data_IF_835770568336
#
_entry.id   IF_835770568336
#
_cell.length_a   1.000
_cell.length_b   1.000
_cell.length_c   1.000
_cell.angle_alpha   90.00
_cell.angle_beta   90.00
_cell.angle_gamma   90.00
#
_symmetry.space_group_name_H-M   'P 1'
#
loop_
_entity.id
_entity.type
_entity.pdbx_description
1 polymer ?
#
# COMPACT_ATOMS: atom_id res chain seq x y z
N UNK A 1 25.16 11.52 32.57
CA UNK A 1 25.76 10.37 33.02
C UNK A 1 24.88 8.99 32.49
N UNK A 2 25.35 8.23 31.48
CA UNK A 2 24.97 7.43 30.63
C UNK A 2 24.07 6.48 30.75
N UNK A 3 23.25 6.65 29.51
CA UNK A 3 22.11 5.62 29.36
C UNK A 3 21.49 5.66 27.61
N UNK A 4 21.58 6.58 27.49
CA UNK A 4 21.71 6.72 25.95
C UNK A 4 22.08 6.17 24.92
N UNK A 5 23.42 5.86 25.41
CA UNK A 5 24.39 5.03 24.32
C UNK A 5 24.07 3.65 24.09
N UNK A 6 23.30 2.84 25.15
CA UNK A 6 22.99 1.33 24.96
C UNK A 6 22.24 0.80 23.31
N UNK A 7 21.44 1.80 23.25
CA UNK A 7 20.49 1.31 22.66
C UNK A 7 21.05 1.94 20.45
N UNK A 8 22.19 2.35 20.50
CA UNK A 8 22.70 2.75 19.64
C UNK A 8 23.68 1.07 18.70
N UNK A 9 23.69 0.29 19.63
CA UNK A 9 24.59 -0.92 19.05
C UNK A 9 23.69 -2.21 18.75
N UNK A 10 22.76 -2.22 18.77
CA UNK A 10 21.73 -3.42 17.99
C UNK A 10 22.46 -3.64 16.31
N UNK A 11 22.39 -2.63 15.64
CA UNK A 11 22.76 -2.72 14.26
C UNK A 11 23.90 -3.44 14.25
N UNK A 12 23.86 -4.89 14.08
CA UNK A 12 25.07 -6.13 13.72
C UNK A 12 23.99 -5.67 12.01
N UNK A 13 24.33 -4.89 11.30
CA UNK A 13 24.06 -5.47 9.98
C UNK A 13 24.79 -7.08 9.71
N UNK A 14 23.81 -7.75 9.79
CA UNK A 14 23.78 -9.10 8.63
C UNK A 14 24.24 -8.73 7.57
N UNK A 15 24.83 -9.42 6.86
CA UNK A 15 25.45 -9.26 5.49
C UNK A 15 24.53 -9.76 4.74
N UNK A 16 24.60 -9.61 3.27
CA UNK A 16 23.61 -9.87 2.02
C UNK A 16 23.32 -10.91 2.22
N UNK A 17 21.67 -11.11 1.68
CA UNK A 17 21.21 -12.74 2.28
C UNK A 17 20.94 -13.07 3.75
N UNK A 18 21.09 -12.23 4.35
CA UNK A 18 21.14 -12.28 6.32
C UNK A 18 19.53 -12.10 6.66
N UNK A 19 19.53 -12.63 7.83
CA UNK A 19 18.28 -11.98 8.72
C UNK A 19 18.65 -11.66 10.08
N UNK A 20 18.69 -10.51 10.93
CA UNK A 20 18.98 -10.76 12.16
C UNK A 20 17.93 -11.24 12.91
N UNK A 21 18.20 -12.63 14.00
CA UNK A 21 17.20 -13.36 14.62
C UNK A 21 17.33 -12.68 15.84
N UNK A 22 16.74 -11.98 16.73
CA UNK A 22 16.44 -11.06 17.71
C UNK A 22 16.45 -11.93 19.04
N UNK A 23 15.72 -13.31 18.65
CA UNK A 23 15.80 -14.51 20.08
C UNK A 23 17.23 -14.94 20.03
N UNK A 24 18.00 -15.11 18.70
CA UNK A 24 19.04 -16.04 18.84
C UNK A 24 20.52 -15.21 19.40
N UNK A 25 19.84 -14.09 18.73
CA UNK A 25 20.82 -12.83 18.41
C UNK A 25 22.14 -12.79 17.49
N UNK A 26 21.68 -13.42 16.44
CA UNK A 26 22.45 -14.35 15.36
C UNK A 26 21.67 -13.32 14.32
N UNK A 27 22.48 -13.27 13.08
CA UNK A 27 22.31 -13.91 11.81
C UNK A 27 22.04 -15.35 10.56
N UNK A 28 21.01 -15.18 10.54
CA UNK A 28 20.59 -16.09 9.59
C UNK A 28 20.63 -16.08 8.36
N UNK A 29 20.89 -17.09 7.82
CA UNK A 29 21.15 -17.01 6.27
C UNK A 29 19.57 -17.38 5.69
N UNK A 30 19.19 -16.45 4.68
CA UNK A 30 18.08 -16.93 4.05
C UNK A 30 17.97 -18.20 2.88
N UNK A 31 17.01 -18.83 2.69
CA UNK A 31 16.73 -19.66 1.81
C UNK A 31 17.88 -19.69 0.74
N UNK A 32 18.31 -20.74 -0.18
CA UNK A 32 19.24 -20.83 -1.16
C UNK A 32 18.55 -20.13 -2.62
N UNK A 33 17.42 -20.06 -2.76
CA UNK A 33 16.59 -19.56 -3.99
C UNK A 33 16.21 -18.00 -3.67
N UNK A 34 16.68 -17.31 -2.45
CA UNK A 34 16.28 -15.81 -1.95
C UNK A 34 17.64 -15.03 -2.18
N UNK A 35 17.49 -14.18 -3.17
CA UNK A 35 18.27 -13.25 -2.95
C UNK A 35 18.70 -12.46 -1.35
N UNK A 36 17.17 -11.98 -1.02
CA UNK A 36 17.25 -11.20 0.56
C UNK A 36 15.92 -11.81 0.82
N UNK A 37 15.44 -12.23 2.30
CA UNK A 37 14.27 -12.21 2.93
C UNK A 37 14.17 -11.62 3.87
N UNK A 38 12.75 -12.30 3.96
CA UNK A 38 12.04 -10.76 5.25
C UNK A 38 12.57 -11.88 6.91
N UNK A 39 12.60 -10.89 7.88
CA UNK A 39 13.13 -11.07 9.21
C UNK A 39 12.02 -12.29 9.53
N UNK A 40 10.75 -12.43 8.66
CA UNK A 40 9.38 -13.38 9.74
C UNK A 40 10.07 -14.92 9.29
N UNK A 41 10.73 -15.30 7.64
CA UNK A 41 11.20 -16.58 7.86
C UNK A 41 12.43 -16.48 6.73
N UNK A 42 13.44 -17.59 6.75
CA UNK A 42 14.17 -17.68 5.90
C UNK A 42 13.71 -17.96 4.20
N UNK A 43 12.63 -18.39 4.18
CA UNK A 43 11.75 -18.43 3.17
C UNK A 43 10.99 -17.60 2.56
N UNK A 44 10.94 -16.85 2.86
CA UNK A 44 10.33 -15.55 2.74
C UNK A 44 11.06 -14.68 1.25
N UNK A 45 10.99 -15.00 0.75
CA UNK A 45 12.08 -14.21 -0.28
C UNK A 45 11.41 -12.41 -0.80
N UNK A 46 12.00 -11.82 -0.68
CA UNK A 46 12.35 -10.44 -0.98
C UNK A 46 12.47 -10.40 -2.78
N UNK A 47 13.50 -11.03 -2.89
CA UNK A 47 13.72 -10.96 -4.00
C UNK A 47 14.69 -12.57 -4.48
N UNK A 48 14.40 -12.82 -5.58
CA UNK A 48 15.22 -14.41 -5.96
C UNK A 48 16.74 -14.31 -6.80
N UNK A 49 17.42 -15.25 -6.43
CA UNK A 49 18.87 -15.19 -7.42
C UNK A 49 18.77 -15.58 -7.90
N UNK A 50 20.45 -15.21 -8.84
CA UNK A 50 20.09 -15.09 -10.72
C UNK A 50 19.71 -16.66 -11.21
N UNK A 51 18.54 -16.51 -12.18
CA UNK A 51 18.12 -18.03 -12.31
C UNK A 51 17.03 -18.85 -11.72
N UNK A 52 16.48 -17.36 -10.64
CA UNK A 52 15.33 -17.75 -10.16
C UNK A 52 14.19 -16.70 -10.09
N UNK A 53 12.80 -17.10 -10.07
CA UNK A 53 12.01 -16.43 -10.47
C UNK A 53 10.73 -16.35 -9.11
N UNK A 54 10.00 -14.82 -9.05
CA UNK A 54 9.10 -15.36 -8.08
C UNK A 54 7.79 -15.45 -8.93
N UNK A 55 7.09 -16.70 -7.73
CA UNK A 55 6.03 -17.30 -8.30
C UNK A 55 4.78 -16.51 -8.26
N UNK A 56 3.67 -16.81 -9.15
CA UNK A 56 2.51 -16.24 -9.92
C UNK A 56 1.73 -16.50 -8.34
N UNK A 57 1.84 -17.63 -7.90
CA UNK A 57 0.83 -18.29 -6.75
C UNK A 57 1.11 -17.36 -5.42
N UNK A 58 2.69 -17.08 -5.47
CA UNK A 58 2.81 -16.66 -4.02
C UNK A 58 4.32 -16.09 -4.56
N UNK A 59 4.07 -14.48 -3.96
CA UNK A 59 5.03 -13.71 -4.27
C UNK A 59 6.00 -13.70 -3.50
N UNK A 60 5.91 -14.38 -2.35
CA UNK A 60 7.34 -14.28 -1.64
C UNK A 60 7.99 -15.91 -1.84
N UNK A 61 7.51 -16.52 -3.30
CA UNK A 61 8.44 -17.87 -3.57
C UNK A 61 9.28 -18.12 -4.43
N UNK A 62 10.32 -18.50 -4.21
CA UNK A 62 11.07 -18.22 -5.49
C UNK A 62 11.40 -19.48 -6.16
N UNK A 63 10.93 -19.77 -7.68
CA UNK A 63 10.95 -21.00 -8.58
C UNK A 63 12.00 -21.16 -9.13
N UNK A 64 12.66 -22.05 -9.21
CA UNK A 64 13.50 -22.01 -10.65
C UNK A 64 13.06 -21.88 -12.31
N UNK A 65 11.86 -22.59 -12.14
CA UNK A 65 11.20 -22.45 -13.30
C UNK A 65 9.69 -22.22 -13.15
N UNK A 66 8.82 -21.71 -13.98
CA UNK A 66 7.16 -21.57 -13.99
C UNK A 66 6.62 -22.83 -14.51
N UNK A 67 5.50 -22.58 -13.76
CA UNK A 67 4.77 -23.74 -13.51
C UNK A 67 4.10 -23.78 -15.21
N UNK A 68 3.29 -24.88 -15.43
CA UNK A 68 2.47 -25.15 -16.81
C UNK A 68 1.55 -23.93 -16.89
N UNK A 69 1.60 -23.29 -17.90
CA UNK A 69 0.50 -22.13 -18.12
C UNK A 69 0.79 -20.96 -17.61
N UNK A 70 2.67 -20.47 -17.58
CA UNK A 70 3.16 -19.77 -16.68
C UNK A 70 4.23 -18.96 -17.60
N UNK A 71 4.90 -18.11 -17.92
CA UNK A 71 6.27 -17.67 -18.66
C UNK A 71 7.01 -16.71 -17.54
N UNK A 72 7.85 -16.29 -17.93
CA UNK A 72 8.84 -15.69 -16.78
C UNK A 72 8.28 -14.08 -17.74
N UNK A 73 7.84 -13.17 -17.41
CA UNK A 73 7.74 -11.84 -17.72
C UNK A 73 8.67 -10.91 -17.97
N UNK A 74 8.49 -9.81 -19.12
CA UNK A 74 9.31 -8.75 -19.54
C UNK A 74 11.00 -8.14 -19.23
N UNK A 75 10.27 -8.24 -18.05
CA UNK A 75 10.96 -7.80 -16.84
C UNK A 75 13.16 -8.93 -16.64
N UNK A 76 12.17 -10.43 -16.44
CA UNK A 76 13.07 -11.23 -16.49
C UNK A 76 13.01 -11.90 -14.92
N UNK A 77 11.91 -11.02 -13.84
CA UNK A 77 11.85 -11.49 -12.49
C UNK A 77 11.01 -12.09 -11.88
N UNK A 78 9.89 -12.93 -12.97
CA UNK A 78 8.37 -13.53 -11.97
C UNK A 78 7.92 -14.27 -13.39
N UNK A 79 7.43 -15.02 -12.56
CA UNK A 79 6.60 -15.87 -13.44
C UNK A 79 4.93 -15.43 -13.51
N UNK A 80 4.31 -15.23 -14.79
CA UNK A 80 2.98 -14.63 -15.13
C UNK A 80 2.19 -15.75 -16.02
N UNK A 81 1.07 -15.85 -15.49
CA UNK A 81 0.04 -16.92 -16.50
C UNK A 81 -0.36 -16.47 -17.57
N UNK A 82 -0.17 -17.45 -18.46
CA UNK A 82 -0.74 -16.61 -20.09
C UNK A 82 -2.03 -16.52 -20.11
N UNK A 83 -2.42 -15.21 -20.22
CA UNK A 83 -3.70 -14.35 -20.55
C UNK A 83 -4.71 -15.26 -21.94
N UNK A 84 -4.38 -15.78 -22.78
CA UNK A 84 -4.84 -17.13 -23.75
C UNK A 84 -5.63 -18.24 -22.89
N UNK A 85 -7.04 -18.50 -22.62
CA UNK A 85 -7.35 -19.65 -22.17
C UNK A 85 -7.33 -20.66 -22.88
N UNK A 86 -6.91 -21.42 -22.41
CA UNK A 86 -6.69 -22.89 -22.81
C UNK A 86 -4.92 -22.69 -23.23
N UNK A 87 -4.27 -22.11 -23.10
CA UNK A 87 -2.58 -21.45 -24.02
C UNK A 87 -2.23 -22.35 -22.59
N UNK A 88 -0.88 -23.51 -22.90
CA UNK A 88 -0.09 -23.86 -21.87
C UNK A 88 1.14 -23.41 -22.32
N UNK A 89 1.97 -22.82 -22.98
CA UNK A 89 2.87 -21.87 -23.62
C UNK A 89 2.51 -20.83 -23.92
N UNK A 90 3.29 -19.56 -23.59
CA UNK A 90 3.27 -18.32 -24.40
C UNK A 90 4.25 -17.54 -24.25
N UNK A 91 4.44 -16.55 -24.79
CA UNK A 91 5.65 -15.28 -25.10
C UNK A 91 5.23 -14.74 -23.92
N UNK A 92 6.49 -13.70 -23.14
CA UNK A 92 6.22 -12.58 -22.55
C UNK A 92 5.29 -11.25 -22.84
N UNK A 93 4.98 -11.40 -24.25
CA UNK A 93 4.45 -10.93 -25.11
C UNK A 93 2.70 -10.86 -24.85
N UNK A 94 2.15 -12.73 -24.48
CA UNK A 94 1.13 -13.10 -24.10
C UNK A 94 0.49 -13.37 -25.33
N UNK A 95 1.96 -14.04 -26.29
CA UNK A 95 0.92 -14.56 -27.79
C UNK A 95 1.51 -15.95 -27.07
N UNK A 96 0.55 -16.78 -27.59
CA UNK A 96 0.34 -17.91 -27.01
C UNK A 96 0.86 -18.77 -28.35
N UNK A 97 1.83 -19.33 -27.79
CA UNK A 97 2.80 -20.60 -28.79
C UNK A 97 1.92 -22.23 -29.15
N UNK A 98 1.47 -22.66 -27.52
CA UNK A 98 0.77 -24.01 -27.32
C UNK A 98 -0.03 -23.75 -26.50
N UNK A 99 -1.48 -24.79 -27.28
CA UNK A 99 -2.69 -24.81 -26.36
C UNK A 99 -2.77 -26.18 -25.89
N UNK A 100 -3.60 -26.37 -25.10
CA UNK A 100 -4.01 -27.96 -24.43
C UNK A 100 -4.27 -28.90 -25.32
N UNK A 101 -4.56 -29.84 -24.58
CA UNK A 101 -4.31 -31.35 -25.15
C UNK A 101 -5.89 -31.45 -25.98
N UNK A 102 -6.79 -30.80 -26.10
CA UNK A 102 -7.78 -30.73 -26.81
C UNK A 102 -8.30 -29.48 -27.36
N UNK A 103 -7.11 -28.63 -27.61
CA UNK A 103 -7.37 -27.38 -28.22
C UNK A 103 -6.46 -27.07 -29.30
N UNK A 104 -6.81 -26.58 -30.30
CA UNK A 104 -6.01 -26.16 -31.65
C UNK A 104 -5.64 -24.41 -31.24
N UNK A 105 -4.63 -24.10 -31.64
CA UNK A 105 -4.11 -22.30 -31.89
C UNK A 105 -4.62 -21.62 -33.19
N UNK A 106 -5.19 -21.02 -32.97
CA UNK A 106 -5.75 -20.03 -34.04
C UNK A 106 -4.86 -18.78 -33.94
N UNK A 107 -4.03 -18.66 -34.77
CA UNK A 107 -2.39 -18.30 -34.34
C UNK A 107 -3.46 -16.37 -34.94
N UNK A 108 -4.41 -16.54 -35.99
CA UNK A 108 -4.23 -15.00 -36.26
C UNK A 108 -5.00 -14.35 -35.27
N UNK A 109 -5.62 -14.67 -34.57
CA UNK A 109 -6.50 -14.10 -33.57
C UNK A 109 -5.98 -14.87 -32.18
N UNK A 110 -4.79 -14.90 -32.01
CA UNK A 110 -4.51 -15.20 -31.10
C UNK A 110 -5.04 -16.18 -29.44
N UNK A 111 -5.75 -17.14 -30.51
CA UNK A 111 -6.46 -18.05 -29.12
C UNK A 111 -6.58 -19.80 -29.11
N UNK A 112 -6.97 -20.35 -28.56
CA UNK A 112 -6.82 -21.74 -28.43
C UNK A 112 -8.57 -22.05 -28.87
N UNK A 113 -9.34 -23.02 -29.74
CA UNK A 113 -10.01 -23.23 -29.98
C UNK A 113 -9.94 -24.87 -29.72
N UNK A 114 -11.69 -25.33 -29.62
CA UNK A 114 -11.65 -26.61 -29.55
C UNK A 114 -11.50 -27.59 -30.87
N UNK A 115 -10.98 -28.61 -30.71
CA UNK A 115 -10.60 -29.73 -31.67
C UNK A 115 -11.62 -30.32 -32.31
N UNK A 116 -11.91 -29.92 -33.82
CA UNK A 116 -13.11 -30.52 -34.45
C UNK A 116 -13.22 -31.61 -33.46
N UNK A 117 -14.77 -32.40 -33.45
CA UNK A 117 -15.12 -33.70 -33.55
C UNK A 117 -14.77 -33.84 -31.48
N UNK A 118 -14.34 -32.86 -31.04
CA UNK A 118 -14.13 -33.30 -29.79
C UNK A 118 -15.12 -33.15 -29.13
N UNK A 119 -16.08 -32.45 -29.02
CA UNK A 119 -17.75 -32.61 -28.97
C UNK A 119 -18.54 -33.19 -30.14
N UNK A 120 -19.78 -33.62 -29.34
CA UNK A 120 -20.93 -34.29 -30.75
C UNK A 120 -21.55 -33.11 -30.96
N UNK A 121 -21.88 -32.04 -31.05
CA UNK A 121 -22.96 -31.03 -31.50
C UNK A 121 -21.74 -30.05 -31.03
N UNK A 122 -22.07 -29.19 -32.58
CA UNK A 122 -21.46 -27.76 -32.38
C UNK A 122 -22.14 -26.63 -31.57
N UNK A 123 -23.54 -27.61 -30.55
CA UNK A 123 -23.89 -26.63 -29.45
C UNK A 123 -22.77 -26.95 -27.94
N UNK A 124 -22.53 -28.03 -28.21
CA UNK A 124 -21.62 -27.93 -27.28
C UNK A 124 -20.22 -27.11 -27.08
N UNK A 125 -19.86 -26.96 -25.48
CA UNK A 125 -19.11 -26.21 -25.06
C UNK A 125 -18.27 -27.33 -24.54
N UNK A 126 -16.16 -27.54 -24.75
CA UNK A 126 -15.49 -27.62 -23.85
C UNK A 126 -15.46 -27.14 -22.54
N UNK A 127 -15.77 -27.62 -21.10
CA UNK A 127 -14.87 -27.37 -19.81
C UNK A 127 -13.91 -27.26 -19.56
N UNK A 128 -13.32 -26.85 -19.05
CA UNK A 128 -11.79 -26.90 -18.31
C UNK A 128 -12.07 -27.63 -17.24
N UNK A 129 -11.19 -28.75 -16.65
CA UNK A 129 -9.62 -28.62 -17.36
C UNK A 129 -9.98 -29.56 -18.74
N UNK A 130 -9.31 -29.13 -19.89
CA UNK A 130 -9.44 -29.01 -20.96
C UNK A 130 -9.61 -30.69 -21.42
N UNK A 131 -8.37 -31.07 -20.88
CA UNK A 131 -7.57 -32.64 -21.05
C UNK A 131 -8.52 -33.40 -20.94
N UNK A 132 -9.60 -33.25 -19.90
CA UNK A 132 -11.00 -34.07 -19.70
C UNK A 132 -12.16 -34.14 -20.59
N UNK A 133 -11.71 -34.04 -21.92
CA UNK A 133 -13.25 -33.86 -22.64
C UNK A 133 -14.48 -34.03 -22.10
N UNK A 134 -14.80 -32.85 -21.24
CA UNK A 134 -16.24 -32.90 -20.93
C UNK A 134 -16.76 -31.57 -21.59
N UNK A 135 -17.52 -32.03 -22.32
CA UNK A 135 -18.61 -31.34 -22.94
C UNK A 135 -19.69 -31.20 -22.50
N UNK A 136 -20.65 -30.11 -22.69
CA UNK A 136 -21.77 -29.55 -21.68
C UNK A 136 -22.09 -28.50 -22.58
N UNK A 137 -24.22 -28.48 -22.68
CA UNK A 137 -24.78 -27.42 -23.63
C UNK A 137 -24.82 -26.30 -22.70
N UNK A 138 -24.38 -26.41 -21.25
CA UNK A 138 -24.57 -24.82 -20.62
C UNK A 138 -23.08 -24.77 -19.74
N UNK A 139 -21.70 -23.92 -19.79
CA UNK A 139 -20.76 -23.91 -19.06
C UNK A 139 -21.56 -23.54 -17.55
N UNK A 140 -20.61 -23.73 -16.69
CA UNK A 140 -20.70 -24.10 -15.13
C UNK A 140 -20.94 -22.08 -14.51
N UNK A 141 -21.35 -22.09 -13.64
CA UNK A 141 -21.80 -20.21 -13.11
C UNK A 141 -21.24 -19.68 -13.05
N UNK A 142 -19.54 -19.73 -13.47
CA UNK A 142 -18.27 -18.94 -13.29
C UNK A 142 -17.51 -18.65 -15.03
N UNK A 143 -18.25 -19.61 -16.10
CA UNK A 143 -17.52 -19.69 -17.29
C UNK A 143 -18.46 -19.09 -18.37
N UNK A 144 -18.30 -18.16 -19.10
CA UNK A 144 -19.10 -18.01 -20.40
C UNK A 144 -18.78 -19.22 -21.46
N UNK A 145 -20.03 -19.27 -22.34
CA UNK A 145 -19.74 -19.95 -23.58
C UNK A 145 -19.03 -18.77 -24.67
N UNK A 146 -17.90 -18.79 -24.72
CA UNK A 146 -17.37 -18.80 -26.29
C UNK A 146 -17.87 -19.67 -27.56
N UNK A 147 -18.57 -19.04 -28.38
CA UNK A 147 -18.93 -19.55 -29.65
C UNK A 147 -18.30 -19.59 -30.74
N UNK A 148 -17.20 -18.41 -30.83
CA UNK A 148 -15.85 -18.72 -31.57
C UNK A 148 -15.13 -19.72 -31.42
N UNK A 149 -14.39 -20.33 -30.07
CA UNK A 149 -13.42 -21.13 -30.03
C UNK A 149 -14.59 -22.29 -29.18
N UNK A 150 -15.34 -22.75 -29.11
CA UNK A 150 -16.21 -23.64 -28.82
C UNK A 150 -15.69 -24.24 -27.03
N UNK A 151 -15.54 -23.26 -26.13
CA UNK A 151 -14.82 -23.40 -24.65
C UNK A 151 -15.25 -22.74 -23.55
N UNK A 152 -15.68 -23.19 -22.78
CA UNK A 152 -16.02 -22.48 -21.90
C UNK A 152 -15.07 -22.05 -21.03
N UNK A 153 -15.02 -20.03 -21.17
CA UNK A 153 -14.05 -18.93 -20.65
C UNK A 153 -14.15 -19.12 -19.30
N UNK A 154 -13.08 -19.22 -18.35
CA UNK A 154 -13.90 -18.54 -17.03
C UNK A 154 -13.93 -17.31 -17.59
N UNK A 155 -15.15 -16.77 -17.20
CA UNK A 155 -15.56 -15.43 -16.62
C UNK A 155 -15.28 -14.97 -15.33
N UNK A 156 -14.19 -14.34 -15.29
CA UNK A 156 -14.79 -12.99 -13.98
C UNK A 156 -16.14 -12.62 -14.25
N UNK A 157 -17.65 -13.55 -14.40
CA UNK A 157 -18.63 -13.19 -13.54
C UNK A 157 -17.68 -12.48 -12.20
N UNK A 158 -17.86 -11.23 -12.32
CA UNK A 158 -17.83 -10.39 -11.33
C UNK A 158 -18.51 -11.07 -10.14
N UNK A 159 -18.68 -11.56 -9.39
CA UNK A 159 -19.64 -12.55 -8.13
C UNK A 159 -20.32 -10.98 -7.88
N UNK A 160 -21.72 -11.36 -8.14
CA UNK A 160 -22.47 -9.75 -7.40
C UNK A 160 -22.38 -9.99 -5.61
N UNK A 161 -21.57 -9.89 -5.35
CA UNK A 161 -21.22 -9.78 -4.08
C UNK A 161 -20.32 -8.19 -3.94
N UNK A 162 -21.12 -7.44 -3.27
CA UNK A 162 -20.73 -6.26 -3.71
C UNK A 162 -19.74 -5.83 -2.60
N UNK A 163 -19.18 -6.36 -2.45
CA UNK A 163 -17.75 -6.13 -0.79
C UNK A 163 -16.35 -6.79 -1.61
N UNK A 164 -15.92 -6.80 -2.38
CA UNK A 164 -14.17 -7.63 -3.09
C UNK A 164 -13.52 -6.76 -3.89
N UNK A 165 -13.99 -5.16 -4.30
CA UNK A 165 -13.83 -4.28 -4.76
C UNK A 165 -12.37 -3.70 -4.59
N UNK A 166 -11.71 -4.32 -3.15
CA UNK A 166 -10.68 -3.83 -2.40
C UNK A 166 -9.39 -4.07 -3.03
N UNK A 167 -9.38 -5.75 -3.73
CA UNK A 167 -8.32 -6.70 -3.76
C UNK A 167 -7.22 -6.33 -4.55
N UNK A 168 -7.30 -4.96 -5.48
CA UNK A 168 -5.51 -4.70 -5.85
C UNK A 168 -5.33 -2.90 -5.65
N UNK A 169 -4.72 -2.88 -5.28
CA UNK A 169 -3.96 -1.72 -5.04
C UNK A 169 -3.89 -1.27 -6.41
N UNK A 170 -4.71 -0.52 -7.15
CA UNK A 170 -4.57 -0.34 -8.55
C UNK A 170 -3.35 1.07 -8.91
N UNK A 171 -2.31 1.01 -7.89
CA UNK A 171 -1.43 2.53 -7.54
C UNK A 171 -0.35 1.80 -7.39
N UNK A 172 0.26 2.40 -7.02
CA UNK A 172 1.99 2.35 -6.35
C UNK A 172 1.66 2.46 -4.60
N UNK A 173 2.10 1.36 -3.58
CA UNK A 173 2.07 1.69 -2.41
C UNK A 173 2.54 2.56 -2.12
N UNK A 174 2.47 3.73 -1.65
CA UNK A 174 3.64 4.97 -0.79
C UNK A 174 3.97 4.59 0.65
N UNK A 175 3.62 3.78 1.18
CA UNK A 175 3.57 3.89 2.61
C UNK A 175 3.07 2.82 3.06
N UNK A 176 3.54 2.08 4.57
CA UNK A 176 3.20 0.88 4.99
C UNK A 176 3.22 0.37 6.66
N UNK A 177 2.08 1.01 7.22
CA UNK A 177 2.51 0.68 9.31
C UNK A 177 1.92 -0.94 9.10
N UNK A 178 2.58 -1.05 10.28
CA UNK A 178 1.99 -2.46 11.09
C UNK A 178 0.70 -1.67 11.98
N UNK A 179 -0.01 -2.53 11.92
CA UNK A 179 -1.81 -2.68 12.39
C UNK A 179 -2.29 -3.76 13.75
N UNK A 180 -1.93 -4.77 13.52
CA UNK A 180 -2.03 -5.79 13.78
C UNK A 180 -1.07 -7.01 14.02
N UNK A 181 -0.88 -8.21 14.47
CA UNK A 181 0.06 -9.00 14.57
C UNK A 181 -0.29 -9.66 13.04
N UNK A 182 0.99 -9.70 11.80
CA UNK A 182 0.37 -10.26 10.84
C UNK A 182 -0.48 -9.61 10.00
N UNK A 183 -1.03 -8.51 10.03
CA UNK A 183 -1.63 -6.99 9.56
C UNK A 183 -0.87 -5.87 9.21
N UNK A 184 -1.18 -5.35 7.87
CA UNK A 184 -0.57 -3.71 7.95
C UNK A 184 -1.25 -3.13 6.88
N UNK A 185 -1.50 -2.10 7.26
CA UNK A 185 -2.15 -0.70 6.38
C UNK A 185 -1.16 -0.27 5.35
N UNK A 186 -1.36 -0.74 4.60
CA UNK A 186 -0.85 -0.05 3.20
C UNK A 186 -1.74 1.43 2.41
N UNK A 187 -0.61 1.97 2.22
CA UNK A 187 -0.87 3.69 1.54
C UNK A 187 -1.14 3.75 0.37
N UNK A 188 -2.36 4.47 -0.53
CA UNK A 188 -1.97 5.09 -1.52
C UNK A 188 -2.15 5.95 -1.64
N UNK A 189 -1.24 7.11 -1.52
CA UNK A 189 -1.79 8.65 -1.90
C UNK A 189 -2.40 9.30 -2.78
N UNK A 190 -1.92 8.55 -4.31
CA UNK A 190 -1.77 8.90 -5.17
C UNK A 190 -3.50 8.46 -5.32
N UNK A 191 -4.02 7.78 -4.96
CA UNK A 191 -5.65 7.36 -4.84
C UNK A 191 -6.07 7.28 -3.56
N UNK A 192 -5.90 8.21 -3.01
CA UNK A 192 -6.52 8.33 -0.94
C UNK A 192 -7.08 7.15 -0.60
N UNK A 193 -6.43 6.27 -0.87
CA UNK A 193 -6.63 5.45 -0.48
C UNK A 193 -5.64 4.24 0.66
N UNK A 194 -6.14 3.46 1.93
CA UNK A 194 -5.98 2.56 2.35
C UNK A 194 -6.32 1.43 1.95
N UNK A 195 -5.61 0.50 2.36
CA UNK A 195 -5.55 -0.90 2.86
C UNK A 195 -5.57 -1.82 3.60
N UNK A 196 -6.01 -2.71 4.39
CA UNK A 196 -5.29 -3.58 5.50
C UNK A 196 -5.40 -4.80 4.69
N UNK A 197 -3.87 -5.46 4.88
CA UNK A 197 -3.61 -6.29 4.26
C UNK A 197 -3.00 -7.42 4.95
N UNK A 198 -3.14 -8.99 4.92
CA UNK A 198 -2.84 -9.76 5.41
C UNK A 198 -1.10 -10.26 5.57
N UNK A 199 -0.37 -10.54 6.31
CA UNK A 199 0.85 -11.02 6.11
C UNK A 199 1.53 -11.33 4.72
N UNK A 200 0.44 -11.98 3.91
CA UNK A 200 1.25 -12.38 2.15
C UNK A 200 0.37 -11.15 1.64
N UNK A 201 0.37 -10.18 1.68
CA UNK A 201 -0.25 -9.09 1.12
C UNK A 201 -1.47 -9.58 0.07
N UNK A 202 -2.41 -9.85 1.22
CA UNK A 202 -3.92 -10.21 0.67
C UNK A 202 -4.47 -9.04 1.25
N UNK A 203 -5.16 -8.30 0.74
CA UNK A 203 -6.01 -7.01 0.83
C UNK A 203 -7.18 -7.55 1.58
N UNK A 204 -7.38 -7.22 3.07
CA UNK A 204 -8.19 -8.23 3.79
C UNK A 204 -9.86 -7.21 3.38
N UNK A 205 -8.97 -5.52 3.78
CA UNK A 205 -10.19 -4.35 3.59
C UNK A 205 -9.11 -3.24 2.45
N UNK A 206 -10.32 -2.63 1.51
CA UNK A 206 -9.44 -1.07 1.50
C UNK A 206 -10.31 -0.30 1.16
N UNK A 207 -10.00 0.88 1.56
CA UNK A 207 -11.03 2.31 1.85
C UNK A 207 -10.52 3.12 0.73
N UNK A 208 -11.25 3.73 -0.14
CA UNK A 208 -11.21 4.92 -0.59
C UNK A 208 -11.54 5.97 -0.40
N UNK A 209 -10.92 6.73 0.39
CA UNK A 209 -11.68 8.15 1.43
C UNK A 209 -11.87 8.98 0.33
N UNK A 210 -10.87 9.28 -0.62
CA UNK A 210 -11.45 10.31 -1.75
C UNK A 210 -11.18 9.76 -3.00
N UNK A 211 -12.32 9.75 -3.84
CA UNK A 211 -12.20 9.21 -5.29
C UNK A 211 -11.79 10.62 -6.53
N UNK A 212 -10.17 10.55 -6.55
CA UNK A 212 -9.27 11.20 -7.32
C UNK A 212 -9.45 10.88 -8.56
N UNK A 213 -10.58 11.47 -9.74
CA UNK A 213 -10.57 11.74 -10.95
C UNK A 213 -9.43 11.80 -11.79
N UNK A 214 -8.57 10.79 -11.94
CA UNK A 214 -6.90 10.27 -12.93
C UNK A 214 -7.04 11.30 -14.22
N UNK A 215 -7.86 11.55 -14.86
CA UNK A 215 -8.23 12.42 -16.27
C UNK A 215 -7.90 13.77 -15.88
N UNK A 216 -8.04 14.23 -14.30
CA UNK A 216 -7.77 15.91 -13.66
C UNK A 216 -6.11 15.66 -13.43
N UNK A 217 -5.41 14.91 -13.07
CA UNK A 217 -4.23 14.81 -12.53
C UNK A 217 -2.90 15.93 -13.31
N UNK A 218 -2.78 15.66 -14.84
CA UNK A 218 -2.22 16.22 -15.35
C UNK A 218 -2.42 17.19 -15.72
N UNK A 219 -3.72 18.15 -15.51
CA UNK A 219 -4.57 19.64 -15.75
C UNK A 219 -4.29 20.49 -14.94
N UNK A 220 -4.29 19.57 -13.61
CA UNK A 220 -5.23 20.61 -12.39
C UNK A 220 -3.69 21.61 -12.02
N UNK A 221 -3.16 22.92 -12.22
CA UNK A 221 -2.01 23.73 -12.20
C UNK A 221 -2.28 24.04 -10.79
N UNK A 222 -3.50 23.65 -9.76
CA UNK A 222 -3.23 24.00 -8.72
C UNK A 222 -2.76 22.62 -7.50
N UNK A 223 -1.65 22.54 -7.39
CA UNK A 223 -0.58 22.06 -6.47
C UNK A 223 -2.29 21.80 -5.04
N UNK A 224 -3.03 20.93 -5.13
CA UNK A 224 -3.55 20.29 -3.83
C UNK A 224 -2.47 19.07 -3.41
N UNK A 225 -2.05 19.05 -2.93
CA UNK A 225 -0.61 18.56 -2.38
C UNK A 225 -1.68 17.23 -1.35
N UNK A 226 -1.64 16.31 -1.86
CA UNK A 226 -2.80 15.20 -1.21
C UNK A 226 -2.00 15.09 -0.01
N UNK A 227 -2.17 15.32 1.24
CA UNK A 227 -1.22 14.79 2.46
C UNK A 227 -2.31 13.42 3.50
N UNK A 228 -1.13 12.63 3.56
CA UNK A 228 -1.84 11.96 4.97
C UNK A 228 -1.40 11.76 6.26
N UNK A 229 -1.59 11.12 7.00
CA UNK A 229 -1.42 10.24 8.39
C UNK A 229 -1.98 9.29 9.01
N UNK A 230 -0.96 8.70 9.51
CA UNK A 230 -1.65 7.32 10.14
C UNK A 230 -0.89 7.59 11.59
N UNK A 231 -1.85 7.10 12.45
CA UNK A 231 -1.40 7.30 14.06
C UNK A 231 -2.27 6.22 14.76
N UNK A 232 -1.63 4.86 15.00
CA UNK A 232 -2.56 3.41 15.82
C UNK A 232 -3.10 3.40 14.87
N UNK A 233 -4.60 2.70 14.91
CA UNK A 233 -4.96 2.43 13.95
C UNK A 233 -6.72 3.99 13.30
N UNK A 234 -5.30 4.87 13.53
CA UNK A 234 -6.37 5.92 12.92
C UNK A 234 -5.63 6.34 11.50
N UNK A 235 -6.16 6.48 10.55
CA UNK A 235 -5.69 7.47 9.44
C UNK A 235 -6.36 8.05 8.57
N UNK A 236 -6.00 8.84 7.78
CA UNK A 236 -6.64 10.15 7.32
C UNK A 236 -5.95 10.77 5.89
N UNK A 237 -6.48 11.98 5.34
CA UNK A 237 -6.68 12.29 3.84
C UNK A 237 -6.39 13.87 4.60
N UNK A 238 -5.92 14.50 3.98
CA UNK A 238 -5.53 16.33 3.71
C UNK A 238 -5.65 16.79 2.15
N UNK A 239 -6.88 17.18 1.36
CA UNK A 239 -6.91 17.22 0.38
C UNK A 239 -7.67 18.63 0.24
N UNK A 240 -6.78 19.79 0.03
CA UNK A 240 -7.54 20.98 -0.22
C UNK A 240 -7.88 21.59 0.78
N UNK A 241 -8.98 21.67 1.23
CA UNK A 241 -10.16 21.92 2.20
C UNK A 241 -11.10 21.17 2.85
N UNK A 242 -10.70 19.94 2.53
CA UNK A 242 -11.33 18.88 2.83
C UNK A 242 -10.15 17.98 3.70
N UNK A 243 -10.68 17.37 5.37
CA UNK A 243 -10.00 16.69 5.85
C UNK A 243 -10.77 15.58 6.48
N UNK A 244 -10.16 14.27 6.29
CA UNK A 244 -11.00 13.28 6.53
C UNK A 244 -10.41 12.03 7.13
N UNK A 245 -11.11 10.95 8.41
CA UNK A 245 -10.12 10.37 9.09
C UNK A 245 -11.00 9.13 9.58
N UNK A 246 -9.69 7.96 9.31
CA UNK A 246 -10.94 6.80 9.48
C UNK A 246 -10.32 6.01 10.53
N UNK A 247 -10.98 5.44 11.52
CA UNK A 247 -10.74 4.22 12.12
C UNK A 247 -10.70 2.14 11.38
N UNK A 248 -9.42 2.14 11.14
CA UNK A 248 -9.18 1.19 10.45
C UNK A 248 -9.26 -0.21 11.26
N UNK A 249 -9.83 -0.59 12.57
CA UNK A 249 -10.25 -1.15 13.46
C UNK A 249 -12.06 -1.08 12.97
N UNK A 250 -12.72 -0.89 12.86
CA UNK A 250 -14.07 -0.24 12.44
C UNK A 250 -14.56 -0.28 11.01
N UNK A 251 -13.32 0.39 10.08
CA UNK A 251 -13.53 0.04 9.01
C UNK A 251 -14.31 1.61 8.42
N UNK A 252 -14.54 2.31 9.53
CA UNK A 252 -15.68 3.71 9.27
C UNK A 252 -14.78 4.89 9.20
N UNK A 253 -15.10 5.43 8.26
CA UNK A 253 -14.51 7.20 8.44
C UNK A 253 -15.80 7.92 9.65
N UNK A 254 -14.64 8.05 10.67
CA UNK A 254 -14.99 8.42 12.02
C UNK A 254 -15.27 9.99 12.01
N UNK A 255 -14.00 10.86 10.71
CA UNK A 255 -14.32 12.35 10.84
C UNK A 255 -14.72 13.10 9.49
N UNK A 256 -15.41 13.74 8.62
CA UNK A 256 -15.47 14.23 7.30
C UNK A 256 -15.79 15.42 7.34
N UNK A 257 -14.94 16.55 7.83
CA UNK A 257 -14.71 18.58 7.16
C UNK A 257 -14.59 18.37 5.82
N UNK A 258 -15.61 18.93 5.37
CA UNK A 258 -15.91 19.82 4.42
C UNK A 258 -16.02 21.27 4.14
N UNK A 259 -14.82 21.84 3.45
CA UNK A 259 -14.58 23.64 3.65
C UNK A 259 -14.26 23.81 4.78
N UNK A 260 -12.91 23.10 5.29
CA UNK A 260 -11.99 23.88 5.78
C UNK A 260 -11.83 25.26 4.94
N UNK A 261 -12.25 26.23 5.97
CA UNK A 261 -11.74 27.68 5.77
C UNK A 261 -10.33 28.09 4.52
N UNK A 262 -9.56 27.46 5.00
CA UNK A 262 -8.27 27.38 4.67
C UNK A 262 -7.72 26.17 4.05
N UNK A 263 -7.13 26.07 2.89
CA UNK A 263 -6.26 25.07 2.70
C UNK A 263 -4.75 24.94 3.60
N UNK A 264 -4.61 23.65 4.27
CA UNK A 264 -4.21 23.47 5.59
C UNK A 264 -3.21 22.48 5.05
N UNK A 265 -1.73 21.86 5.79
CA UNK A 265 -0.62 20.99 5.72
C UNK A 265 -0.57 20.08 6.94
N UNK A 266 -0.46 19.14 6.77
CA UNK A 266 -0.40 18.27 7.76
C UNK A 266 1.15 18.43 7.62
N UNK A 267 1.85 18.50 9.46
CA UNK A 267 3.29 19.52 9.55
C UNK A 267 3.73 17.74 10.71
N UNK A 268 3.00 17.52 11.39
CA UNK A 268 3.89 16.78 12.58
C UNK A 268 2.19 15.97 13.34
N UNK A 269 2.66 14.19 13.54
CA UNK A 269 1.69 13.73 13.91
C UNK A 269 2.50 13.06 15.23
N UNK A 270 1.50 13.27 16.02
CA UNK A 270 1.65 12.75 17.33
C UNK A 270 1.20 11.58 18.17
N UNK A 271 1.68 10.23 17.51
CA UNK A 271 0.83 8.77 17.59
C UNK A 271 0.93 8.83 19.19
N UNK A 272 1.46 9.28 20.32
CA UNK A 272 1.13 8.70 21.85
C UNK A 272 -0.01 10.17 22.43
N UNK A 273 -0.34 10.98 21.26
CA UNK A 273 -0.91 11.99 22.05
C UNK A 273 -2.26 11.69 21.16
N UNK A 274 -2.34 11.08 19.66
CA UNK A 274 -3.58 10.76 19.28
C UNK A 274 -4.06 12.31 18.60
N UNK A 275 -2.65 13.19 17.82
CA UNK A 275 -3.08 14.58 17.29
C UNK A 275 -2.03 14.81 16.27
N UNK A 276 -2.84 15.51 15.25
CA UNK A 276 -2.25 15.57 13.95
C UNK A 276 -2.12 17.50 13.96
N UNK A 277 -1.38 17.00 13.62
CA UNK A 277 -0.78 19.19 13.91
C UNK A 277 -0.60 19.35 12.26
N UNK A 278 -1.04 20.71 12.13
CA UNK A 278 -1.65 21.23 10.69
C UNK A 278 -1.03 22.68 10.71
N UNK A 279 -0.89 22.98 9.90
CA UNK A 279 -0.73 24.72 9.45
C UNK A 279 -1.67 25.29 8.47
N UNK A 280 -1.76 26.44 8.82
CA UNK A 280 -2.65 27.16 7.16
C UNK A 280 -1.29 27.59 6.38
N UNK A 281 -1.75 28.37 5.31
CA UNK A 281 -0.92 29.26 4.22
C UNK A 281 0.14 29.93 4.37
N UNK A 282 -0.31 31.09 5.81
CA UNK A 282 0.20 31.65 6.07
C UNK A 282 1.17 30.82 7.54
N UNK A 283 0.88 30.37 8.46
CA UNK A 283 1.53 29.37 9.30
C UNK A 283 1.22 30.45 10.72
N UNK A 284 -0.09 31.17 10.57
CA UNK A 284 -0.62 32.13 11.62
C UNK A 284 -1.12 31.56 13.04
N UNK A 285 -1.42 30.53 12.80
CA UNK A 285 -1.83 29.42 13.82
C UNK A 285 -1.40 28.21 13.98
N UNK A 286 -1.59 27.49 15.40
CA UNK A 286 -1.22 26.23 15.54
C UNK A 286 -2.13 25.50 15.77
N UNK A 287 -2.98 24.70 14.59
CA UNK A 287 -3.88 23.82 14.38
C UNK A 287 -3.59 22.14 14.58
N UNK A 288 -4.54 21.32 15.11
CA UNK A 288 -4.59 20.14 15.87
C UNK A 288 -5.74 20.03 15.81
N UNK A 289 -5.89 18.66 14.90
CA UNK A 289 -6.79 17.94 15.30
C UNK A 289 -6.66 16.97 16.19
N UNK A 290 -7.59 16.99 17.10
CA UNK A 290 -7.61 15.60 17.91
C UNK A 290 -8.44 14.29 17.50
N UNK A 291 -7.73 13.24 17.78
CA UNK A 291 -8.47 11.89 17.12
C UNK A 291 -9.36 11.45 17.85
N UNK A 292 -9.48 11.16 19.22
CA UNK A 292 -9.97 10.96 20.25
C UNK A 292 -11.24 11.56 20.61
N UNK A 293 -11.36 13.09 20.43
CA UNK A 293 -12.23 13.93 20.60
C UNK A 293 -13.25 14.39 18.99
N UNK A 294 -12.69 13.68 18.10
CA UNK A 294 -12.62 14.06 16.93
C UNK A 294 -12.79 15.57 16.59
N UNK A 295 -12.04 16.24 17.08
CA UNK A 295 -12.09 17.83 16.95
C UNK A 295 -11.27 18.32 16.43
N UNK A 296 -11.05 19.35 15.48
CA UNK A 296 -10.45 20.47 14.86
C UNK A 296 -9.94 21.86 16.05
N UNK A 297 -9.22 21.86 16.87
CA UNK A 297 -8.79 23.11 17.40
C UNK A 297 -7.54 24.05 17.09
N UNK A 298 -7.47 24.80 17.10
CA UNK A 298 -6.88 26.52 16.90
C UNK A 298 -5.97 27.78 17.84
N UNK A 299 -4.92 27.80 17.98
CA UNK A 299 -4.72 28.47 18.43
C UNK A 299 -3.68 29.78 18.14
N UNK A 300 -4.14 30.80 17.53
CA UNK A 300 -3.39 32.13 16.85
C UNK A 300 -2.13 32.18 17.88
N UNK A 301 -1.01 32.52 16.66
CA UNK A 301 0.12 32.54 17.13
C UNK A 301 0.68 34.06 16.28
N UNK A 302 1.17 35.13 17.24
CA UNK A 302 1.59 36.59 16.77
C UNK A 302 3.11 36.18 15.92
N UNK A 303 3.24 34.69 15.12
CA UNK A 303 4.22 34.55 14.22
C UNK A 303 3.92 34.10 12.84
N UNK A 304 4.48 34.67 12.01
CA UNK A 304 4.23 33.53 10.52
C UNK A 304 5.75 32.73 10.56
N UNK A 305 5.18 31.80 10.22
CA UNK A 305 6.15 30.98 9.78
C UNK A 305 7.16 29.88 10.36
N UNK A 306 6.11 28.67 11.14
CA UNK A 306 7.21 28.18 12.40
C UNK A 306 7.35 26.73 12.03
N UNK A 307 8.15 26.64 12.56
CA UNK A 307 8.40 25.07 12.72
C UNK A 307 8.40 24.53 14.25
N UNK A 308 7.70 23.05 14.26
CA UNK A 308 7.12 22.70 15.15
C UNK A 308 8.25 21.07 15.54
N UNK A 309 8.94 21.38 16.51
CA UNK A 309 9.08 20.11 17.45
C UNK A 309 8.91 19.82 18.58
N UNK A 310 8.52 18.17 18.29
CA UNK A 310 7.88 17.43 19.92
C UNK A 310 9.54 16.85 20.63
N UNK A 311 9.55 17.59 22.10
CA UNK A 311 10.78 16.63 22.81
C UNK A 311 10.57 16.67 24.00
N UNK A 312 10.52 15.04 24.10
CA UNK A 312 9.49 14.49 25.66
C UNK A 312 8.21 14.75 25.15
N UNK A 313 7.80 15.43 26.56
CA UNK A 313 6.29 15.44 26.62
C UNK A 313 6.20 17.22 26.20
N UNK A 314 6.81 17.69 25.68
CA UNK A 314 6.64 19.31 25.33
C UNK A 314 7.07 19.78 23.67
N UNK A 315 6.00 20.64 23.39
CA UNK A 315 6.08 21.13 21.92
C UNK A 315 6.62 22.47 22.02
N UNK A 316 7.57 22.71 20.82
CA UNK A 316 8.53 23.70 20.75
C UNK A 316 8.22 24.48 19.44
N UNK A 317 7.95 25.53 19.35
CA UNK A 317 7.26 26.50 18.13
C UNK A 317 7.92 27.28 17.89
N UNK A 318 8.85 27.70 17.02
CA UNK A 318 10.17 28.84 16.72
C UNK A 318 9.35 29.47 15.23
N UNK A 319 9.42 30.49 15.25
CA UNK A 319 9.89 31.15 13.74
C UNK A 319 10.80 32.33 14.12
N UNK A 320 11.36 31.64 12.91
CA UNK A 320 13.45 32.37 12.98
C UNK A 320 13.10 33.98 12.56
N UNK A 321 11.99 34.41 11.51
CA UNK A 321 11.43 35.71 11.38
C UNK A 321 11.78 36.74 12.40
N UNK A 322 10.79 35.84 13.83
CA UNK A 322 10.26 36.76 14.55
C UNK A 322 11.84 36.47 15.81
N UNK A 323 12.37 35.50 15.91
CA UNK A 323 13.02 34.87 16.98
C UNK A 323 12.21 34.81 18.12
N UNK A 324 10.89 34.12 17.86
CA UNK A 324 10.09 33.97 19.04
C UNK A 324 10.27 32.20 18.95
N UNK A 325 10.25 31.87 20.72
CA UNK A 325 9.51 30.34 20.84
C UNK A 325 8.76 30.34 21.89
N UNK A 326 7.69 29.26 21.56
CA UNK A 326 6.56 28.67 22.59
C UNK A 326 6.91 27.80 22.83
N UNK A 327 6.82 27.14 24.31
CA UNK A 327 6.78 26.42 24.73
C UNK A 327 5.57 25.42 25.42
N UNK A 328 4.63 24.88 24.27
CA UNK A 328 3.59 23.59 24.14
C UNK A 328 3.50 22.79 25.30
N UNK A 329 2.17 22.69 26.52
CA UNK A 329 2.82 21.43 27.29
C UNK A 329 1.33 21.22 26.93
N UNK A 330 0.81 19.41 26.52
CA UNK A 330 -0.57 19.46 26.48
C UNK A 330 -1.71 18.82 27.77
N UNK A 331 -2.34 19.62 28.19
CA UNK A 331 -3.06 19.33 29.20
C UNK A 331 -4.04 18.18 29.36
N UNK A 332 -4.34 18.16 30.61
CA UNK A 332 -5.70 16.85 30.77
C UNK A 332 -7.15 17.43 30.19
N UNK A 333 -7.36 18.69 29.77
CA UNK A 333 -8.20 18.77 28.81
C UNK A 333 -8.04 18.62 27.84
N UNK A 334 -6.70 18.25 26.92
CA UNK A 334 -6.27 18.25 25.92
C UNK A 334 -6.31 19.72 25.10
N UNK A 335 -6.02 20.62 25.72
CA UNK A 335 -5.60 21.82 24.82
C UNK A 335 -3.98 21.63 25.52
N UNK A 336 -3.57 22.94 24.43
CA UNK A 336 -1.99 22.98 24.11
C UNK A 336 -1.62 24.21 25.35
N UNK A 337 -1.49 24.23 26.53
CA UNK A 337 -0.79 25.45 26.95
C UNK A 337 0.26 26.35 26.76
N UNK A 338 0.62 27.62 25.65
CA UNK A 338 1.58 27.84 25.01
C UNK A 338 2.27 29.05 26.21
N UNK A 339 3.71 28.67 26.29
CA UNK A 339 4.39 29.44 26.96
C UNK A 339 5.49 30.40 26.41
N UNK A 340 5.27 31.72 26.12
CA UNK A 340 6.59 32.08 25.27
C UNK A 340 7.83 32.22 26.67
N UNK A 341 8.85 31.47 25.51
CA UNK A 341 9.65 31.55 25.98
C UNK A 341 10.74 32.53 25.98
N UNK A 342 11.32 33.32 27.39
CA UNK A 342 12.28 34.80 27.24
C UNK A 342 13.65 34.53 26.68
N UNK A 343 14.19 32.99 26.40
CA UNK A 343 15.14 32.91 25.50
C UNK A 343 15.09 32.12 23.99
N UNK A 344 15.93 33.38 23.54
CA UNK A 344 15.91 32.58 22.42
C UNK A 344 16.93 31.18 21.65
N UNK A 345 16.42 30.50 20.70
CA UNK A 345 17.23 29.52 20.78
C UNK A 345 18.39 29.84 19.96
N UNK A 346 19.21 29.53 20.03
CA UNK A 346 20.44 29.55 19.09
C UNK A 346 20.39 28.60 18.56
N UNK A 347 20.52 29.04 17.21
CA UNK A 347 20.34 27.69 16.01
C UNK A 347 20.78 26.64 16.02
N UNK A 348 19.64 26.03 16.08
CA UNK A 348 19.40 24.40 16.16
C UNK A 348 20.32 24.13 14.93
N UNK A 349 21.29 23.53 14.67
CA UNK A 349 21.92 23.32 13.61
C UNK A 349 21.04 22.50 12.29
N UNK A 350 20.38 22.83 11.24
CA UNK A 350 19.73 22.29 10.60
C UNK A 350 20.01 20.87 10.12
N UNK A 351 20.85 20.25 10.09
CA UNK A 351 21.18 18.64 9.81
C UNK A 351 20.47 17.96 11.22
N UNK A 352 19.98 18.51 12.09
CA UNK A 352 18.81 17.69 13.25
C UNK A 352 17.57 17.98 12.69
N UNK A 353 17.25 19.33 11.87
CA UNK A 353 15.53 19.13 11.60
C UNK A 353 15.47 18.43 10.29
N UNK A 354 15.80 17.85 9.94
CA UNK A 354 15.96 16.97 8.27
C UNK A 354 16.10 15.49 8.29
N UNK A 355 16.38 14.96 9.68
CA UNK A 355 16.74 13.87 9.86
C UNK A 355 15.19 13.04 10.31
N UNK A 356 14.11 13.80 10.49
CA UNK A 356 12.72 13.07 10.61
C UNK A 356 11.54 13.24 9.90
N UNK A 357 12.20 12.34 8.67
CA UNK A 357 10.88 11.93 7.46
C UNK A 357 11.15 10.36 8.01
#
# INVERSE_FOLDING_TARGET
MNLIFIQYCLAQTCQKSQIFDALQKACLSCSLDCENCFNLSQQSCIGCVKNSYMSYDDVSTCQNQCQKNEVIDSEGNRCIKCKVYGCIQCTSQQICLVCDENLVLDKNKNQCNAKKGICESDLQFLNPPFESRKCTNTCQQSYQQNYSSQICEFTQQCPQIQQLSSSVMNTFVNDIAIFKENQYIAVSVAACSFAVVDKNWNIITKQTLQEINTFGFFNRQDETQIQYFLSGVYGGYLQGQRFNVMNFETLQVEFDEKNLEQQHKIKYVDDFYKLVFMTDSQASALIWYDIERKKINSIQLSINHFILLKILKRYYIQSKDVNMLFIGTFQQDFSISLIQSKKCFSDIPDNILWRTH
#
